data_IF_016124644754
#
_entry.id   IF_016124644754
#
_cell.length_a   1.000
_cell.length_b   1.000
_cell.length_c   1.000
_cell.angle_alpha   90.00
_cell.angle_beta   90.00
_cell.angle_gamma   90.00
#
_symmetry.space_group_name_H-M   'P 1'
#
loop_
_entity.id
_entity.type
_entity.pdbx_description
1 polymer ?
#
# COMPACT_ATOMS: atom_id res chain seq x y z
N UNK A 1 -24.20 20.31 -13.86
CA UNK A 1 -22.83 19.40 -14.31
C UNK A 1 -22.14 18.51 -13.00
N UNK A 2 -22.25 17.40 -12.74
CA UNK A 2 -21.48 16.60 -11.42
C UNK A 2 -20.42 16.44 -12.41
N UNK A 3 -19.28 17.14 -12.00
CA UNK A 3 -18.13 16.45 -11.97
C UNK A 3 -17.19 15.20 -11.10
N UNK A 4 -17.39 13.92 -11.95
CA UNK A 4 -16.99 13.08 -11.13
C UNK A 4 -16.19 13.33 -9.93
N UNK A 5 -16.56 12.70 -8.68
CA UNK A 5 -15.99 12.28 -7.52
C UNK A 5 -14.60 11.65 -7.78
N UNK A 6 -13.27 12.65 -7.54
CA UNK A 6 -12.13 12.04 -7.44
C UNK A 6 -11.96 11.66 -6.18
N UNK A 7 -12.59 10.13 -6.03
CA UNK A 7 -12.45 9.38 -4.63
C UNK A 7 -10.89 9.07 -4.58
N UNK A 8 -10.28 9.66 -3.59
CA UNK A 8 -9.07 9.68 -3.34
C UNK A 8 -8.79 8.29 -2.95
N UNK A 9 -8.14 7.30 -3.67
CA UNK A 9 -7.76 6.12 -3.26
C UNK A 9 -6.81 6.38 -1.82
N UNK A 10 -7.31 6.02 -0.80
CA UNK A 10 -6.51 6.65 0.21
C UNK A 10 -5.01 5.50 0.00
N UNK A 11 -4.11 5.96 -0.79
CA UNK A 11 -2.58 5.56 -1.33
C UNK A 11 -2.49 4.61 -0.16
N UNK A 12 -2.33 3.44 -0.25
CA UNK A 12 -1.50 2.48 0.47
C UNK A 12 -0.25 2.45 -0.49
N UNK A 13 0.18 3.30 -0.64
CA UNK A 13 1.60 3.36 -1.43
C UNK A 13 2.23 2.38 -1.72
N UNK A 14 2.15 2.02 -3.05
CA UNK A 14 3.12 1.18 -3.24
C UNK A 14 4.63 1.29 -2.83
N UNK A 15 4.93 2.16 -2.21
CA UNK A 15 6.42 2.70 -2.02
C UNK A 15 6.60 2.25 -0.91
N UNK A 16 5.56 1.16 -0.14
CA UNK A 16 5.88 0.59 1.02
C UNK A 16 6.48 -0.57 0.95
N UNK A 17 5.92 -1.30 -0.51
CA UNK A 17 6.54 -2.63 -0.83
C UNK A 17 8.16 -2.94 -1.49
N UNK A 18 8.81 -2.40 -1.68
CA UNK A 18 10.11 -1.72 -2.20
C UNK A 18 10.69 -1.52 -1.01
N UNK A 19 10.81 -0.64 -0.10
CA UNK A 19 11.13 -0.67 1.27
C UNK A 19 11.30 -2.25 2.26
N UNK A 20 10.79 -2.80 2.05
CA UNK A 20 10.61 -3.79 2.71
C UNK A 20 11.30 -5.12 1.86
N UNK A 21 11.55 -5.07 0.96
CA UNK A 21 12.24 -6.51 0.20
C UNK A 21 13.63 -6.18 0.69
N UNK A 22 14.33 -5.64 1.06
CA UNK A 22 15.79 -5.74 1.27
C UNK A 22 16.27 -6.06 2.44
N UNK A 23 15.36 -5.70 4.10
CA UNK A 23 15.83 -6.38 5.50
C UNK A 23 15.40 -7.62 5.13
N UNK A 24 14.01 -8.45 4.65
CA UNK A 24 14.25 -9.66 4.15
C UNK A 24 15.00 -10.73 3.57
N UNK A 25 15.67 -10.17 2.92
CA UNK A 25 16.61 -10.66 2.02
C UNK A 25 17.97 -11.13 2.96
N UNK A 26 18.62 -10.41 3.77
CA UNK A 26 19.95 -10.12 4.83
C UNK A 26 19.33 -11.21 5.64
N UNK A 27 18.45 -11.71 5.97
CA UNK A 27 17.96 -12.52 7.35
C UNK A 27 17.90 -13.97 6.67
N UNK A 28 17.69 -14.00 5.35
CA UNK A 28 17.69 -15.38 5.12
C UNK A 28 18.80 -16.34 4.08
N UNK A 29 19.70 -15.85 4.19
CA UNK A 29 20.89 -15.84 3.88
C UNK A 29 21.67 -16.62 4.97
N UNK A 30 21.19 -16.52 5.79
CA UNK A 30 22.54 -17.50 7.51
C UNK A 30 21.99 -18.84 7.61
N UNK A 31 20.83 -18.94 7.07
CA UNK A 31 19.72 -20.26 7.37
C UNK A 31 20.20 -21.40 6.48
N UNK A 32 20.71 -21.42 5.72
CA UNK A 32 20.32 -22.20 4.36
C UNK A 32 21.93 -23.25 4.83
N UNK A 33 21.81 -23.90 6.10
CA UNK A 33 23.23 -25.52 6.37
C UNK A 33 21.78 -26.43 7.36
N UNK A 34 21.56 -27.20 6.29
CA UNK A 34 21.53 -29.08 6.23
C UNK A 34 20.96 -28.89 5.20
N UNK A 35 21.63 -30.31 5.27
CA UNK A 35 20.78 -31.32 4.60
C UNK A 35 19.55 -32.46 3.99
N UNK A 36 18.78 -32.20 3.28
CA UNK A 36 18.07 -33.38 3.62
C UNK A 36 18.09 -33.80 1.63
N UNK A 37 18.31 -35.62 2.03
CA UNK A 37 18.42 -36.23 0.61
C UNK A 37 17.30 -36.17 -0.30
N UNK A 38 17.36 -35.83 -1.44
CA UNK A 38 16.50 -36.22 -2.68
C UNK A 38 17.43 -36.41 -3.88
N UNK A 39 16.97 -36.77 -4.71
CA UNK A 39 17.53 -37.59 -5.95
C UNK A 39 17.80 -37.22 -7.13
N UNK A 40 17.35 -36.23 -7.37
CA UNK A 40 18.03 -35.25 -8.48
C UNK A 40 19.26 -34.78 -8.60
N UNK A 41 20.05 -34.24 -9.99
CA UNK A 41 21.25 -34.09 -9.72
C UNK A 41 21.11 -32.84 -9.64
N UNK A 42 21.76 -32.41 -8.24
CA UNK A 42 21.68 -30.89 -7.96
C UNK A 42 23.15 -29.85 -8.16
N UNK A 43 22.70 -28.48 -9.17
CA UNK A 43 23.86 -28.27 -9.47
C UNK A 43 24.02 -26.61 -8.19
N UNK A 44 24.35 -27.36 -7.18
CA UNK A 44 24.15 -26.63 -5.89
C UNK A 44 25.80 -25.47 -5.94
N UNK A 45 26.09 -25.28 -7.13
CA UNK A 45 27.27 -24.38 -7.40
C UNK A 45 26.25 -23.55 -8.39
N UNK A 46 25.79 -24.11 -9.31
CA UNK A 46 24.67 -22.97 -9.96
C UNK A 46 23.51 -22.48 -9.35
N UNK A 47 22.98 -22.80 -8.66
CA UNK A 47 21.85 -22.44 -7.83
C UNK A 47 22.35 -21.14 -7.11
N UNK A 48 23.80 -21.43 -5.77
CA UNK A 48 24.06 -20.14 -5.27
C UNK A 48 24.69 -19.35 -5.54
N UNK A 49 25.06 -19.38 -7.41
CA UNK A 49 25.51 -18.40 -7.91
C UNK A 49 24.48 -17.54 -9.00
N UNK A 50 22.97 -18.00 -8.79
CA UNK A 50 21.80 -17.27 -9.39
C UNK A 50 21.36 -16.81 -8.50
N UNK A 51 21.05 -17.29 -7.04
CA UNK A 51 21.08 -16.91 -5.89
C UNK A 51 21.71 -15.09 -5.97
N UNK A 52 23.10 -15.10 -6.00
CA UNK A 52 23.86 -14.10 -5.83
C UNK A 52 23.50 -13.46 -6.66
N UNK A 53 23.29 -13.56 -7.78
CA UNK A 53 23.06 -12.69 -8.86
C UNK A 53 21.61 -11.99 -8.48
N UNK A 54 20.32 -12.68 -8.30
CA UNK A 54 19.11 -12.57 -8.14
C UNK A 54 19.12 -11.08 -7.39
N UNK A 55 19.92 -11.64 -5.92
CA UNK A 55 20.40 -10.20 -4.82
C UNK A 55 21.14 -9.12 -5.29
N UNK A 56 22.18 -9.43 -6.30
CA UNK A 56 22.56 -8.03 -6.76
C UNK A 56 21.95 -7.14 -7.62
N UNK A 57 20.75 -7.78 -8.38
CA UNK A 57 19.82 -7.61 -9.40
C UNK A 57 18.56 -6.67 -8.72
N UNK A 58 18.60 -7.67 -7.29
CA UNK A 58 17.61 -6.77 -6.55
C UNK A 58 17.82 -5.44 -5.63
N UNK A 59 19.27 -5.30 -5.47
CA UNK A 59 20.25 -4.16 -4.73
C UNK A 59 20.19 -3.16 -5.65
N UNK A 60 20.23 -3.49 -7.61
CA UNK A 60 20.09 -2.55 -8.40
C UNK A 60 19.05 -2.22 -8.79
N UNK A 61 18.12 -2.72 -8.35
CA UNK A 61 16.67 -2.32 -8.69
C UNK A 61 16.30 -3.23 -10.48
N UNK A 62 17.00 -3.94 -10.44
CA UNK A 62 16.76 -4.57 -12.05
C UNK A 62 15.69 -5.95 -11.22
N UNK A 63 13.85 -5.77 -11.04
CA UNK A 63 13.18 -6.53 -11.24
C UNK A 63 13.14 -7.51 -11.83
N UNK A 64 13.48 -7.51 -12.91
CA UNK A 64 13.36 -8.36 -14.20
C UNK A 64 14.71 -9.48 -14.44
N UNK A 65 16.06 -8.59 -13.97
CA UNK A 65 16.97 -9.65 -13.86
C UNK A 65 16.50 -10.73 -12.51
N UNK A 66 16.55 -9.86 -11.58
CA UNK A 66 16.03 -10.40 -10.51
C UNK A 66 15.28 -11.95 -10.12
N UNK A 67 14.37 -11.27 -10.99
CA UNK A 67 13.19 -12.45 -11.21
C UNK A 67 13.26 -13.88 -11.99
N UNK A 68 14.18 -13.38 -13.47
CA UNK A 68 15.00 -14.49 -13.91
C UNK A 68 15.97 -15.24 -13.38
N UNK A 69 16.80 -14.75 -12.35
CA UNK A 69 18.14 -15.30 -11.67
C UNK A 69 17.38 -16.25 -10.22
N UNK A 70 15.96 -15.36 -9.97
CA UNK A 70 14.94 -16.57 -8.66
C UNK A 70 14.67 -17.62 -9.85
N UNK A 71 14.11 -17.22 -10.79
CA UNK A 71 13.23 -18.94 -11.66
C UNK A 71 14.96 -20.25 -11.93
N UNK A 72 16.09 -19.03 -12.43
CA UNK A 72 16.85 -20.10 -12.82
C UNK A 72 17.54 -20.65 -11.75
N UNK A 73 17.57 -20.73 -10.52
CA UNK A 73 17.77 -20.74 -8.88
C UNK A 73 17.45 -22.17 -8.76
N UNK A 74 15.69 -21.70 -8.95
CA UNK A 74 14.86 -23.01 -8.15
C UNK A 74 14.87 -24.29 -9.40
N UNK A 75 15.38 -23.70 -10.74
CA UNK A 75 15.26 -25.08 -11.59
C UNK A 75 16.65 -25.74 -11.47
N UNK A 76 17.84 -25.44 -11.01
CA UNK A 76 19.21 -25.79 -10.48
C UNK A 76 18.74 -27.07 -9.20
N UNK A 77 17.98 -26.36 -8.73
CA UNK A 77 17.42 -27.14 -7.47
C UNK A 77 16.14 -27.23 -6.66
N UNK A 78 15.27 -27.40 -7.07
CA UNK A 78 14.01 -27.29 -6.98
C UNK A 78 13.51 -27.90 -5.46
N UNK A 79 14.34 -28.63 -4.72
CA UNK A 79 14.40 -29.24 -3.67
C UNK A 79 14.81 -28.36 -2.37
N UNK A 80 15.77 -27.46 -2.84
CA UNK A 80 16.23 -26.91 -1.98
C UNK A 80 15.58 -25.98 -0.66
N UNK A 81 16.41 -26.46 0.44
CA UNK A 81 15.32 -25.45 1.66
C UNK A 81 14.95 -24.59 1.73
N UNK A 82 15.58 -23.61 1.04
CA UNK A 82 15.68 -21.85 0.91
C UNK A 82 14.65 -21.50 -0.43
N UNK A 83 14.24 -22.28 -1.13
CA UNK A 83 13.09 -22.48 -2.41
C UNK A 83 12.01 -21.44 -2.15
N UNK A 84 11.40 -21.48 -0.78
CA UNK A 84 10.22 -20.66 -0.05
C UNK A 84 10.41 -19.36 -0.10
N UNK A 85 11.63 -19.02 0.13
CA UNK A 85 12.01 -17.72 0.05
C UNK A 85 12.59 -17.12 -1.06
N UNK A 86 12.98 -17.91 -2.20
CA UNK A 86 13.12 -17.51 -3.33
C UNK A 86 11.55 -17.74 -4.59
N UNK A 87 10.87 -18.58 -4.13
CA UNK A 87 9.10 -18.36 -4.91
C UNK A 87 8.14 -16.90 -3.78
N UNK A 88 8.38 -16.93 -2.58
CA UNK A 88 7.85 -15.66 -2.62
C UNK A 88 8.48 -14.76 -2.79
N UNK A 89 9.94 -14.12 -3.21
CA UNK A 89 10.27 -13.06 -3.73
C UNK A 89 10.30 -12.68 -4.61
N UNK A 90 9.66 -13.63 -6.07
CA UNK A 90 9.48 -14.15 -7.03
C UNK A 90 7.76 -13.29 -7.21
N UNK A 91 6.85 -13.72 -6.05
CA UNK A 91 5.82 -13.29 -5.73
C UNK A 91 5.79 -11.67 -5.56
N UNK A 92 6.59 -11.51 -4.49
CA UNK A 92 6.72 -9.80 -3.96
C UNK A 92 7.52 -9.33 -5.57
N UNK A 93 8.07 -9.39 -6.44
CA UNK A 93 8.71 -9.18 -7.73
C UNK A 93 7.70 -8.80 -8.65
N UNK A 94 6.39 -9.54 -8.84
CA UNK A 94 5.35 -9.62 -9.46
C UNK A 94 4.50 -8.65 -9.00
N UNK A 95 4.40 -8.43 -7.97
CA UNK A 95 3.30 -7.47 -7.35
C UNK A 95 3.99 -5.95 -7.38
N UNK A 96 5.33 -5.78 -7.40
CA UNK A 96 6.16 -4.94 -7.56
C UNK A 96 5.60 -4.40 -9.14
N UNK A 97 5.39 -5.01 -10.04
CA UNK A 97 5.36 -4.67 -10.75
C UNK A 97 3.74 -4.96 -11.79
N UNK A 98 2.81 -4.95 -10.63
CA UNK A 98 1.60 -5.12 -10.83
C UNK A 98 1.21 -6.24 -11.03
N UNK A 99 1.69 -7.53 -11.56
CA UNK A 99 1.53 -8.30 -12.18
C UNK A 99 0.99 -9.50 -11.38
N UNK A 100 -0.89 -9.08 -10.75
CA UNK A 100 -1.55 -9.21 -9.42
C UNK A 100 -1.85 -11.11 -9.61
N UNK A 101 -2.16 -11.46 -10.60
CA UNK A 101 -3.03 -12.24 -11.20
C UNK A 101 -1.76 -13.03 -10.57
N UNK A 102 -0.78 -13.22 -11.63
CA UNK A 102 0.56 -13.95 -11.42
C UNK A 102 1.38 -14.63 -9.97
N UNK A 103 1.19 -13.08 -9.71
CA UNK A 103 1.64 -13.01 -7.84
C UNK A 103 0.74 -13.99 -7.26
N UNK A 104 -0.64 -13.80 -6.93
CA UNK A 104 -1.33 -14.76 -6.68
C UNK A 104 -1.50 -15.79 -6.54
N UNK A 105 -1.06 -16.44 -7.59
CA UNK A 105 -0.98 -17.91 -8.22
C UNK A 105 -0.03 -18.28 -7.33
N UNK A 106 1.22 -17.45 -7.40
CA UNK A 106 2.51 -18.20 -6.70
C UNK A 106 2.51 -18.05 -5.10
N UNK A 107 1.36 -16.49 -4.69
CA UNK A 107 1.61 -16.92 -3.24
C UNK A 107 0.35 -18.37 -2.77
N UNK A 108 -0.39 -18.70 -3.82
CA UNK A 108 -1.79 -19.55 -3.14
C UNK A 108 -0.82 -21.06 -3.21
N UNK A 109 0.61 -21.01 -4.09
CA UNK A 109 1.16 -21.88 -4.55
C UNK A 109 2.07 -22.58 -3.18
N UNK A 110 2.50 -20.89 -3.13
CA UNK A 110 3.53 -21.47 -1.66
C UNK A 110 3.21 -21.52 -0.62
N UNK A 111 1.78 -21.19 -0.39
CA UNK A 111 0.74 -21.27 0.62
C UNK A 111 -0.03 -22.96 1.07
N UNK A 112 -0.19 -23.79 -0.10
CA UNK A 112 -0.40 -25.00 -0.34
C UNK A 112 0.75 -25.58 -0.19
N UNK A 113 1.95 -25.46 -0.08
CA UNK A 113 2.75 -25.84 0.48
C UNK A 113 3.49 -25.87 1.84
N UNK A 114 3.29 -24.71 2.57
CA UNK A 114 3.81 -23.66 3.25
C UNK A 114 2.85 -23.14 3.87
N UNK A 115 1.56 -23.48 4.32
CA UNK A 115 0.16 -22.71 5.06
C UNK A 115 0.96 -22.04 6.41
N UNK A 116 1.83 -22.50 6.80
CA UNK A 116 2.15 -21.62 8.03
C UNK A 116 3.14 -20.17 7.59
N UNK A 117 3.40 -19.84 6.36
CA UNK A 117 4.07 -18.69 5.64
C UNK A 117 4.06 -17.73 5.76
N UNK A 118 3.90 -16.50 7.22
CA UNK A 118 3.38 -15.32 7.87
C UNK A 118 3.56 -14.60 6.23
N UNK A 119 4.56 -14.14 6.40
CA UNK A 119 4.76 -13.33 5.58
C UNK A 119 4.33 -13.22 4.07
N UNK A 120 3.73 -14.76 3.54
CA UNK A 120 3.01 -14.61 2.44
C UNK A 120 1.29 -14.84 2.47
N UNK A 121 1.24 -15.02 4.03
CA UNK A 121 -0.19 -15.17 3.75
C UNK A 121 -0.87 -13.15 3.83
N UNK A 122 -0.12 -12.87 4.34
CA UNK A 122 -0.33 -11.37 4.56
C UNK A 122 0.61 -11.10 3.07
N UNK A 123 1.15 -10.64 2.57
CA UNK A 123 1.21 -10.65 0.70
C UNK A 123 -0.29 -10.88 0.01
N UNK A 124 -0.48 -12.13 0.06
CA UNK A 124 -1.62 -12.79 -0.30
C UNK A 124 -3.35 -11.60 -0.32
N UNK A 125 -3.12 -11.31 1.27
CA UNK A 125 -4.09 -10.36 1.36
C UNK A 125 -3.77 -9.23 0.54
N UNK A 126 -2.36 -8.50 0.70
CA UNK A 126 -2.39 -7.51 -0.32
C UNK A 126 -2.45 -7.44 -1.86
N UNK A 127 -1.84 -8.24 -2.11
CA UNK A 127 -2.40 -8.61 -3.39
C UNK A 127 -3.72 -8.84 -3.71
N UNK A 128 -4.70 -9.69 -3.30
CA UNK A 128 -5.84 -9.36 -3.41
C UNK A 128 -7.04 -8.43 -2.96
N UNK A 129 -6.19 -7.15 -2.34
CA UNK A 129 -6.89 -6.14 -2.12
C UNK A 129 -6.21 -4.73 -3.43
N UNK A 130 -5.02 -5.09 -3.99
CA UNK A 130 -4.69 -4.10 -5.24
C UNK A 130 -5.35 -4.67 -6.25
N UNK A 131 -5.92 -6.40 -6.58
CA UNK A 131 -6.36 -7.04 -7.73
C UNK A 131 -7.95 -6.39 -7.37
N UNK A 132 -8.34 -6.22 -6.62
CA UNK A 132 -9.90 -5.55 -6.28
C UNK A 132 -10.79 -6.77 -5.89
N UNK A 133 -10.07 -7.61 -5.14
CA UNK A 133 -11.00 -9.23 -5.07
C UNK A 133 -11.53 -9.14 -3.55
N UNK A 134 -12.28 -7.98 -3.85
CA UNK A 134 -12.47 -7.43 -1.94
C UNK A 134 -13.43 -8.60 -1.21
N UNK A 135 -13.99 -9.46 -1.63
CA UNK A 135 -14.73 -10.80 -0.94
C UNK A 135 -13.72 -11.48 -0.46
N UNK A 136 -12.89 -11.79 -1.51
CA UNK A 136 -12.04 -12.72 -0.92
C UNK A 136 -11.16 -12.56 -0.36
N UNK A 137 -10.67 -11.23 -0.04
CA UNK A 137 -10.01 -10.58 0.88
C UNK A 137 -10.62 -10.60 2.14
N UNK A 138 -11.50 -10.30 2.18
CA UNK A 138 -12.17 -10.49 3.18
C UNK A 138 -12.65 -11.52 4.18
N UNK A 139 -12.78 -12.62 3.20
CA UNK A 139 -12.74 -14.14 3.70
C UNK A 139 -11.36 -14.74 4.30
N UNK A 140 -10.27 -13.86 3.55
CA UNK A 140 -9.40 -14.93 3.54
C UNK A 140 -8.66 -14.00 4.88
N UNK A 141 -9.10 -12.64 5.21
CA UNK A 141 -8.70 -11.92 6.60
C UNK A 141 -9.65 -12.96 7.76
N UNK A 142 -10.76 -12.78 7.70
CA UNK A 142 -11.48 -13.83 8.63
C UNK A 142 -11.01 -14.97 8.84
N UNK A 143 -10.61 -16.10 7.71
CA UNK A 143 -9.76 -17.01 8.02
C UNK A 143 -8.36 -16.86 9.14
N UNK A 144 -7.54 -16.01 8.72
CA UNK A 144 -5.97 -15.47 9.13
C UNK A 144 -6.25 -14.94 10.56
N UNK A 145 -7.69 -14.27 10.54
CA UNK A 145 -7.92 -13.82 12.35
C UNK A 145 -8.62 -14.78 13.26
N UNK A 146 -9.01 -15.93 12.33
CA UNK A 146 -9.87 -17.25 13.52
C UNK A 146 -8.89 -17.60 13.88
N UNK A 147 -7.63 -18.67 13.00
CA UNK A 147 -6.24 -18.84 13.31
C UNK A 147 -5.83 -18.34 14.71
N UNK A 148 -5.44 -19.36 15.33
CA UNK A 148 -5.08 -19.09 16.85
C UNK A 148 -3.48 -19.27 17.07
N UNK A 149 -2.81 -18.74 15.64
CA UNK A 149 -1.28 -18.19 15.49
C UNK A 149 -0.93 -17.14 16.26
N UNK A 150 0.19 -17.30 16.66
CA UNK A 150 0.86 -15.97 17.30
C UNK A 150 1.09 -14.54 16.17
N UNK A 151 0.43 -14.35 16.27
CA UNK A 151 0.67 -12.86 15.08
C UNK A 151 1.03 -11.47 15.77
N UNK A 152 2.50 -10.58 15.19
CA UNK A 152 2.58 -9.57 16.00
C UNK A 152 1.24 -8.64 15.97
N UNK A 153 1.15 -7.32 16.52
CA UNK A 153 0.37 -6.23 16.39
C UNK A 153 0.31 -5.72 15.31
N UNK A 154 1.16 -5.76 14.30
CA UNK A 154 1.38 -4.78 13.05
C UNK A 154 1.08 -5.95 12.22
N UNK A 155 0.98 -6.87 12.42
CA UNK A 155 0.26 -7.89 11.14
C UNK A 155 -0.95 -8.08 11.41
N UNK A 156 -1.46 -7.78 12.41
CA UNK A 156 -3.19 -8.25 13.15
C UNK A 156 -3.85 -6.67 12.12
N UNK A 157 -2.94 -5.42 13.01
CA UNK A 157 -3.05 -4.19 12.43
C UNK A 157 -3.18 -4.14 10.89
N UNK A 158 -2.53 -4.49 10.22
CA UNK A 158 -2.27 -4.69 8.60
C UNK A 158 -3.62 -5.73 7.70
N UNK A 159 -3.58 -7.00 8.56
CA UNK A 159 -4.77 -7.43 8.08
C UNK A 159 -6.35 -6.65 8.23
N UNK A 160 -6.53 -6.09 9.54
CA UNK A 160 -7.70 -5.01 9.91
C UNK A 160 -8.19 -4.13 9.09
N UNK A 161 -6.65 -3.18 8.86
CA UNK A 161 -6.66 -2.35 7.74
C UNK A 161 -7.43 -3.01 6.56
N UNK A 162 -6.83 -3.83 5.61
CA UNK A 162 -6.76 -4.41 4.80
C UNK A 162 -8.07 -4.75 4.34
N UNK A 163 -9.07 -5.54 5.63
CA UNK A 163 -10.11 -6.07 6.15
C UNK A 163 -11.25 -4.67 5.74
N UNK A 164 -11.16 -3.40 6.57
CA UNK A 164 -12.09 -2.48 6.46
C UNK A 164 -11.81 -1.81 4.98
N UNK A 165 -10.97 -1.91 4.30
CA UNK A 165 -10.87 -0.76 3.02
C UNK A 165 -11.98 -1.66 2.19
N UNK A 166 -11.63 -3.15 2.44
CA UNK A 166 -12.46 -4.37 1.44
C UNK A 166 -14.24 -4.37 1.87
N UNK A 167 -14.13 -4.68 3.13
CA UNK A 167 -15.35 -4.38 3.95
C UNK A 167 -16.24 -2.70 3.02
N UNK A 168 -15.35 -1.75 3.09
CA UNK A 168 -16.16 -0.01 2.62
C UNK A 168 -16.46 -0.55 0.93
N UNK A 169 -15.74 -0.80 0.51
CA UNK A 169 -15.67 -0.83 -0.96
C UNK A 169 -17.25 -2.01 -1.38
N UNK A 170 -17.22 -2.70 -0.77
CA UNK A 170 -18.33 -4.07 -0.48
C UNK A 170 -19.71 -3.47 -0.21
N UNK A 171 -19.36 -2.09 0.56
CA UNK A 171 -20.59 -1.39 1.10
C UNK A 171 -21.04 -2.41 2.40
N UNK A 172 -19.77 -3.18 3.14
CA UNK A 172 -20.41 -3.12 4.42
C UNK A 172 -20.03 -2.46 5.65
N UNK A 173 -20.54 -1.25 5.48
CA UNK A 173 -19.72 -0.46 6.92
C UNK A 173 -19.72 -0.81 8.53
N UNK A 174 -20.47 -1.55 8.70
CA UNK A 174 -20.60 -1.88 10.06
C UNK A 174 -19.39 -2.78 10.32
N UNK A 175 -19.10 -3.56 8.99
CA UNK A 175 -18.17 -4.66 9.30
C UNK A 175 -16.74 -3.79 9.22
N UNK A 176 -16.70 -2.73 8.61
CA UNK A 176 -15.23 -1.78 7.91
C UNK A 176 -15.15 -1.22 9.58
N UNK A 177 -15.99 -0.82 10.14
CA UNK A 177 -15.60 -0.07 11.66
C UNK A 177 -15.36 -0.97 12.37
N UNK A 178 -16.45 -2.30 12.39
CA UNK A 178 -15.64 -3.24 13.54
C UNK A 178 -14.61 -3.58 13.50
N UNK A 179 -13.99 -3.87 12.45
CA UNK A 179 -12.66 -3.75 11.63
C UNK A 179 -11.56 -3.24 12.82
N UNK A 180 -11.52 -1.31 12.20
CA UNK A 180 -11.07 -0.21 13.07
C UNK A 180 -11.37 -0.53 14.24
N UNK A 181 -12.02 -0.22 15.19
CA UNK A 181 -12.42 -0.65 16.26
C UNK A 181 -11.54 -1.63 17.08
N UNK A 182 -11.24 -3.07 16.26
CA UNK A 182 -10.25 -4.04 16.62
C UNK A 182 -8.82 -3.35 16.61
N UNK A 183 -8.51 -2.70 16.04
CA UNK A 183 -7.15 -1.80 16.00
C UNK A 183 -7.07 -0.87 17.09
N UNK A 184 -8.04 -0.18 17.80
CA UNK A 184 -8.11 0.67 19.07
C UNK A 184 -8.04 0.49 19.66
N UNK A 185 -9.10 -1.50 19.90
CA UNK A 185 -8.57 -2.30 21.68
C UNK A 185 -6.97 -2.37 21.62
N UNK A 186 -6.26 -2.35 20.71
CA UNK A 186 -4.87 -3.01 21.09
C UNK A 186 -3.89 -1.45 20.80
N UNK A 187 -4.38 -0.64 20.59
CA UNK A 187 -3.91 0.77 19.81
C UNK A 187 -4.68 1.68 19.66
N UNK A 188 -5.18 2.09 21.23
CA UNK A 188 -6.16 3.02 21.72
C UNK A 188 -6.18 4.29 20.72
N UNK A 189 -4.85 4.99 20.78
CA UNK A 189 -4.58 6.17 19.77
C UNK A 189 -3.85 6.27 18.24
N UNK A 190 -3.96 5.23 17.52
CA UNK A 190 -3.66 4.35 16.45
C UNK A 190 -4.21 5.43 15.16
N UNK A 191 -3.37 6.51 14.59
CA UNK A 191 -3.74 7.55 14.11
C UNK A 191 -5.13 7.47 12.83
N UNK A 192 -4.48 6.26 12.40
CA UNK A 192 -4.97 5.45 10.95
C UNK A 192 -6.19 5.26 10.99
N UNK A 193 -6.71 4.24 12.39
CA UNK A 193 -7.59 3.91 12.29
C UNK A 193 -8.94 4.93 12.89
N UNK A 194 -8.07 5.93 14.21
CA UNK A 194 -9.29 7.29 13.89
C UNK A 194 -9.47 7.81 12.63
N UNK A 195 -8.57 8.34 11.83
CA UNK A 195 -9.23 8.62 11.01
C UNK A 195 -10.08 8.28 9.61
N UNK A 196 -9.86 6.35 9.62
CA UNK A 196 -10.46 6.12 8.90
C UNK A 196 -12.57 5.85 9.02
N UNK A 197 -11.99 6.17 10.57
CA UNK A 197 -13.35 5.76 11.59
C UNK A 197 -14.18 7.26 11.37
N UNK A 198 -13.41 8.58 11.02
CA UNK A 198 -13.64 9.60 10.75
C UNK A 198 -13.81 9.64 9.29
N UNK A 199 -13.27 9.22 8.32
CA UNK A 199 -14.25 9.66 7.05
C UNK A 199 -15.93 8.60 7.08
N UNK A 200 -15.64 7.58 7.84
CA UNK A 200 -16.65 6.50 7.61
C UNK A 200 -17.86 7.53 8.61
N UNK A 201 -17.75 7.49 9.38
CA UNK A 201 -18.89 8.34 10.21
C UNK A 201 -19.31 9.61 9.61
N UNK A 202 -18.13 10.13 9.05
CA UNK A 202 -18.40 11.79 8.25
C UNK A 202 -19.87 11.28 6.88
N UNK A 203 -19.31 9.99 6.14
CA UNK A 203 -20.07 9.38 4.88
C UNK A 203 -21.41 9.06 5.70
N UNK A 204 -21.40 8.47 6.65
CA UNK A 204 -22.95 8.06 7.73
C UNK A 204 -24.13 9.42 7.77
N UNK A 205 -22.99 10.63 8.16
CA UNK A 205 -24.05 11.62 8.50
C UNK A 205 -23.50 11.84 9.89
N UNK A 206 -22.68 11.46 10.79
CA UNK A 206 -22.19 11.51 12.22
C UNK A 206 -21.12 12.46 11.80
N UNK A 207 -21.24 13.85 12.18
CA UNK A 207 -20.47 14.88 11.65
C UNK A 207 -19.30 14.89 13.16
N UNK A 208 -20.30 15.06 13.70
CA UNK A 208 -19.91 15.48 15.11
C UNK A 208 -18.90 14.50 15.43
N UNK A 209 -19.24 13.34 15.68
CA UNK A 209 -18.34 12.14 16.11
C UNK A 209 -17.19 11.83 14.72
N UNK A 210 -17.51 12.28 13.96
CA UNK A 210 -16.38 12.06 12.68
C UNK A 210 -15.03 13.24 13.41
N UNK A 211 -15.30 14.14 13.55
CA UNK A 211 -14.79 15.62 13.83
C UNK A 211 -13.84 15.06 14.93
N UNK A 212 -14.17 14.47 16.05
CA UNK A 212 -14.07 14.21 17.41
C UNK A 212 -12.79 12.89 16.88
N UNK A 213 -12.69 12.20 16.39
CA UNK A 213 -11.65 11.31 15.53
C UNK A 213 -10.91 11.75 15.51
N UNK A 214 -10.98 12.75 14.24
CA UNK A 214 -10.02 13.37 13.15
C UNK A 214 -9.14 14.09 14.16
N UNK A 215 -10.06 14.90 15.21
CA UNK A 215 -9.01 15.49 16.02
C UNK A 215 -8.23 15.01 16.59
N UNK A 216 -8.52 13.81 17.36
CA UNK A 216 -7.79 13.09 18.09
C UNK A 216 -6.66 11.91 17.37
N UNK A 217 -7.26 12.03 16.25
CA UNK A 217 -5.96 11.29 15.44
C UNK A 217 -4.76 12.90 14.72
N UNK A 218 -5.17 13.79 14.82
CA UNK A 218 -4.30 15.01 14.32
C UNK A 218 -3.71 15.07 15.24
N UNK A 219 -4.34 15.59 17.00
CA UNK A 219 -3.74 15.95 18.00
C UNK A 219 -2.47 14.97 18.29
N UNK A 220 -2.44 13.40 18.02
CA UNK A 220 -1.68 12.70 18.79
C UNK A 220 -0.81 12.63 17.65
N UNK A 221 -1.10 12.61 16.48
CA UNK A 221 0.04 12.18 15.06
C UNK A 221 -0.23 13.36 14.32
N UNK A 222 0.46 14.18 14.60
CA UNK A 222 0.08 15.49 13.83
C UNK A 222 0.19 15.26 12.07
N UNK A 223 2.11 14.81 12.18
CA UNK A 223 2.10 14.24 10.95
C UNK A 223 2.05 13.02 10.38
N UNK A 224 0.80 12.64 10.63
CA UNK A 224 -0.05 11.18 10.32
C UNK A 224 -0.67 11.70 9.05
N UNK A 225 -0.20 10.67 7.88
CA UNK A 225 -0.44 10.90 6.13
C UNK A 225 -1.97 10.90 6.03
N UNK A 226 -2.57 9.62 6.69
CA UNK A 226 -4.08 9.51 7.00
C UNK A 226 -4.62 10.25 7.02
N UNK A 227 -4.18 10.95 8.43
CA UNK A 227 -4.80 11.99 9.25
C UNK A 227 -4.97 13.44 8.53
N UNK A 228 -4.04 13.87 7.79
CA UNK A 228 -3.94 14.81 7.21
C UNK A 228 -4.36 14.99 6.11
N UNK A 229 -4.66 13.41 5.05
CA UNK A 229 -5.30 12.98 3.99
C UNK A 229 -6.84 13.24 4.26
N UNK A 230 -7.25 12.42 5.38
CA UNK A 230 -8.89 12.63 5.70
C UNK A 230 -9.16 14.19 6.13
N UNK A 231 -8.14 14.74 6.86
CA UNK A 231 -8.28 16.06 7.21
C UNK A 231 -8.72 16.88 6.29
N UNK A 232 -7.79 17.18 5.29
CA UNK A 232 -8.30 18.17 3.85
C UNK A 232 -9.42 17.75 3.51
N UNK A 233 -9.65 16.19 3.28
CA UNK A 233 -10.78 15.79 2.56
C UNK A 233 -12.29 16.32 3.04
N UNK A 234 -12.48 16.15 4.37
CA UNK A 234 -13.17 16.29 5.46
C UNK A 234 -13.51 18.02 5.71
N UNK A 235 -12.28 18.99 5.40
CA UNK A 235 -12.03 20.10 5.27
C UNK A 235 -12.43 20.74 4.13
N UNK A 236 -12.09 20.20 2.72
CA UNK A 236 -13.22 20.41 1.57
C UNK A 236 -14.58 20.26 1.45
N UNK A 237 -15.27 19.17 1.88
CA UNK A 237 -16.61 19.01 1.82
C UNK A 237 -17.55 20.03 3.02
N UNK A 238 -16.65 20.22 3.90
CA UNK A 238 -17.13 21.43 4.71
C UNK A 238 -17.32 22.73 4.29
N UNK A 239 -16.26 22.88 2.77
CA UNK A 239 -16.55 23.84 2.31
C UNK A 239 -14.99 25.11 2.91
N UNK A 240 -14.21 24.68 4.19
CA UNK A 240 -13.09 24.97 4.41
C UNK A 240 -12.11 25.21 3.70
N UNK A 241 -11.61 25.71 2.51
CA UNK A 241 -10.76 25.27 0.99
C UNK A 241 -9.52 25.48 2.24
N UNK A 242 -9.33 26.75 3.15
CA UNK A 242 -8.22 27.32 3.65
C UNK A 242 -7.75 26.80 4.68
N UNK A 243 -8.65 25.61 5.55
CA UNK A 243 -7.85 24.50 6.45
C UNK A 243 -7.37 23.20 5.35
N UNK A 244 -8.07 22.93 4.11
CA UNK A 244 -8.05 21.62 3.44
C UNK A 244 -6.37 22.27 2.78
N UNK A 245 -6.17 23.02 2.38
CA UNK A 245 -5.08 23.88 1.90
C UNK A 245 -3.94 23.79 2.39
N UNK A 246 -4.29 24.08 4.02
CA UNK A 246 -2.82 23.78 4.96
C UNK A 246 -2.59 22.43 5.18
N UNK A 247 -3.87 21.25 5.17
CA UNK A 247 -3.37 20.02 5.32
C UNK A 247 -2.83 19.68 4.61
N UNK A 248 -2.79 20.08 3.08
CA UNK A 248 -2.42 19.29 2.53
C UNK A 248 -1.16 20.31 1.91
N UNK A 249 -0.68 20.79 2.09
CA UNK A 249 0.73 21.79 2.06
C UNK A 249 1.28 21.12 3.52
N UNK A 250 1.12 20.67 4.69
CA UNK A 250 1.26 19.79 5.37
C UNK A 250 1.93 18.50 4.89
N UNK A 251 0.73 17.69 4.04
CA UNK A 251 0.68 16.59 3.49
C UNK A 251 2.35 16.38 2.48
N UNK A 252 2.39 17.76 1.38
CA UNK A 252 3.18 17.58 0.59
C UNK A 252 4.64 18.28 1.13
N UNK A 253 4.83 18.72 2.71
CA UNK A 253 6.05 18.92 2.95
C UNK A 253 6.85 17.68 3.33
N UNK A 254 5.70 16.32 3.92
CA UNK A 254 5.98 15.01 4.12
C UNK A 254 6.49 14.28 2.67
N UNK A 255 6.14 14.48 1.68
CA UNK A 255 5.63 14.16 0.43
C UNK A 255 5.99 15.02 -0.89
N UNK A 256 7.28 15.74 -0.79
CA UNK A 256 7.27 16.11 -1.70
C UNK A 256 7.10 16.17 -3.36
N UNK A 257 7.42 15.00 -3.75
CA UNK A 257 6.98 14.62 -5.10
C UNK A 257 5.59 13.80 -5.56
N UNK A 258 4.95 13.85 -4.53
CA UNK A 258 3.33 13.34 -4.84
C UNK A 258 2.92 14.03 -5.69
N UNK A 259 2.96 13.95 -7.40
CA UNK A 259 2.24 14.40 -8.37
C UNK A 259 0.90 15.04 -8.13
N UNK A 260 0.12 13.74 -7.77
CA UNK A 260 -1.79 14.44 -7.48
C UNK A 260 -1.58 15.19 -6.85
N UNK A 261 -0.94 15.23 -5.15
CA UNK A 261 -1.11 15.63 -4.17
C UNK A 261 -0.85 17.21 -4.56
N UNK A 262 0.37 17.55 -5.65
CA UNK A 262 0.50 18.81 -5.94
C UNK A 262 -0.34 19.41 -7.23
N UNK A 263 -0.98 18.54 -7.72
CA UNK A 263 -2.18 19.00 -8.90
C UNK A 263 -3.39 19.80 -7.98
N UNK A 264 -3.75 18.93 -6.66
CA UNK A 264 -4.70 18.93 -5.94
C UNK A 264 -4.12 20.47 -5.11
N UNK A 265 -2.71 20.86 -4.73
CA UNK A 265 -3.12 21.98 -4.64
C UNK A 265 -3.30 23.08 -4.97
N UNK A 266 -2.95 22.96 -6.68
CA UNK A 266 -3.19 23.65 -7.41
C UNK A 266 -4.29 24.32 -7.75
N UNK A 267 -5.26 22.81 -7.59
CA UNK A 267 -6.95 22.88 -7.89
C UNK A 267 -7.51 24.20 -6.75
N UNK A 268 -7.08 23.60 -5.17
CA UNK A 268 -7.57 24.05 -4.49
C UNK A 268 -7.49 26.04 -4.32
N UNK A 269 -5.92 25.79 -4.67
CA UNK A 269 -5.37 27.44 -5.24
C UNK A 269 -6.34 28.41 -5.98
N UNK A 270 -6.79 28.09 -6.90
CA UNK A 270 -7.67 27.97 -8.26
C UNK A 270 -8.96 28.45 -7.55
N UNK A 271 -9.58 27.71 -6.99
CA UNK A 271 -10.61 27.69 -5.58
C UNK A 271 -10.87 28.85 -5.10
N UNK A 272 -9.70 28.92 -4.18
CA UNK A 272 -9.43 30.75 -3.30
C UNK A 272 -8.96 31.62 -4.31
N UNK A 273 -8.94 31.35 -5.65
CA UNK A 273 -8.61 32.69 -6.20
C UNK A 273 -7.13 33.26 -6.43
N UNK A 274 -6.04 32.27 -5.48
CA UNK A 274 -4.86 32.58 -5.39
C UNK A 274 -4.13 31.68 -6.80
N UNK A 275 -4.69 32.61 -7.93
CA UNK A 275 -4.29 32.14 -9.39
C UNK A 275 -2.63 32.34 -9.79
N UNK A 276 -1.78 33.25 -9.10
CA UNK A 276 -0.48 33.65 -9.52
C UNK A 276 0.50 31.85 -8.60
N UNK A 277 -0.32 31.68 -7.60
CA UNK A 277 0.38 30.69 -7.23
C UNK A 277 0.31 29.68 -7.55
N UNK A 278 -1.64 29.33 -8.27
CA UNK A 278 -1.73 27.92 -8.83
C UNK A 278 -0.66 28.35 -10.02
N UNK A 279 -0.92 29.25 -10.98
CA UNK A 279 -0.11 29.17 -11.86
C UNK A 279 1.76 28.35 -11.90
N UNK A 280 2.23 29.33 -11.39
CA UNK A 280 3.33 28.70 -10.92
C UNK A 280 3.44 27.43 -10.90
N UNK A 281 2.55 26.63 -9.44
CA UNK A 281 2.76 25.62 -9.16
C UNK A 281 2.31 24.48 -10.94
N UNK A 282 1.47 24.90 -11.17
CA UNK A 282 0.85 24.34 -12.76
C UNK A 282 2.25 24.52 -13.88
N UNK A 283 2.96 25.46 -14.02
CA UNK A 283 3.88 26.14 -14.62
C UNK A 283 5.73 24.70 -14.07
N UNK A 284 5.48 24.58 -12.70
CA UNK A 284 6.30 23.68 -12.65
C UNK A 284 6.50 22.08 -12.84
N UNK A 285 4.78 21.52 -12.53
CA UNK A 285 4.50 20.35 -13.00
C UNK A 285 4.64 20.10 -14.47
N UNK A 286 4.39 21.29 -15.31
CA UNK A 286 4.64 21.17 -16.73
C UNK A 286 5.31 20.83 -16.76
N UNK A 287 6.83 21.49 -16.69
CA UNK A 287 8.13 21.91 -17.04
C UNK A 287 8.57 20.40 -16.43
N UNK A 288 8.40 19.54 -15.50
CA UNK A 288 8.91 18.27 -14.87
C UNK A 288 7.83 17.33 -15.43
N UNK A 289 6.89 17.64 -16.60
CA UNK A 289 5.64 16.55 -17.31
C UNK A 289 6.46 15.73 -18.46
N UNK A 290 5.79 15.01 -18.51
CA UNK A 290 5.56 14.25 -20.10
C UNK A 290 4.17 14.46 -20.43
N UNK A 291 4.32 14.40 -21.68
CA UNK A 291 2.90 14.40 -22.75
C UNK A 291 1.70 14.32 -22.12
N UNK A 292 1.71 13.04 -21.32
CA UNK A 292 0.33 12.73 -20.60
C UNK A 292 -0.32 13.37 -19.41
N UNK A 293 0.87 13.91 -18.83
CA UNK A 293 0.23 14.75 -17.27
C UNK A 293 0.17 16.19 -18.11
N UNK A 294 0.81 16.96 -19.46
CA UNK A 294 0.24 17.96 -19.69
C UNK A 294 -0.83 18.17 -20.07
N UNK A 295 -1.39 17.11 -20.37
CA UNK A 295 -3.22 17.36 -20.90
C UNK A 295 -3.86 17.09 -19.52
N UNK A 296 -3.60 16.64 -18.65
CA UNK A 296 -4.50 16.77 -17.71
C UNK A 296 -4.56 17.72 -17.29
N UNK A 297 -3.54 18.82 -16.90
CA UNK A 297 -3.16 20.21 -16.80
C UNK A 297 -4.15 21.52 -17.80
N UNK A 298 -4.51 20.63 -18.36
CA UNK A 298 -4.99 21.61 -19.85
C UNK A 298 -6.22 22.55 -19.24
N UNK A 299 -6.81 21.56 -18.09
CA UNK A 299 -8.38 22.14 -17.84
C UNK A 299 -8.26 23.24 -16.32
N UNK A 300 -7.21 23.36 -15.56
CA UNK A 300 -6.44 24.08 -14.80
C UNK A 300 -5.95 25.22 -15.37
N UNK A 301 -5.18 25.33 -16.11
CA UNK A 301 -4.87 26.36 -16.93
C UNK A 301 -6.10 27.35 -18.03
N UNK A 302 -6.96 26.47 -18.38
CA UNK A 302 -8.53 26.85 -18.47
C UNK A 302 -8.92 28.29 -17.60
N UNK A 303 -8.80 27.15 -15.93
CA UNK A 303 -9.57 28.47 -15.37
C UNK A 303 -8.75 29.22 -14.71
N UNK A 304 -7.14 29.72 -15.25
CA UNK A 304 -6.60 30.73 -14.91
C UNK A 304 -6.70 31.93 -15.73
N UNK A 305 -7.42 31.40 -16.62
CA UNK A 305 -7.86 32.66 -17.79
C UNK A 305 -9.53 33.60 -17.20
#
# INVERSE_FOLDING_TARGET
MILPRLLFPVLVTAGGILTALVPTFARSAETLSSPVETTAPRDTAAYRREVRKAFAALRADSLSQAQRALEAALGHDPDAAGNDVLRFNIAKILMARRQWHDAEGRLRDLLAHRPDYGEAQIALAQCLSEAGKDSELAQWVDTLLADHRERTTDEVHTLLFLQSEACRRLHQDERALTALHRVLKTDRYNARAHSLIALQLYIEGHRDEALLHLGTALLRHPDDETALAVGAELAEREGDKVTALERLEHLLRLRPDDRPLQVHRATLLLDLGRRNEARRQLDSLRAAAGDELAEQLLPLYHRLR
#
